data_IF_069635824348
#
_entry.id   IF_069635824348
#
_cell.length_a   1.000
_cell.length_b   1.000
_cell.length_c   1.000
_cell.angle_alpha   90.00
_cell.angle_beta   90.00
_cell.angle_gamma   90.00
#
_symmetry.space_group_name_H-M   'P 1'
#
loop_
_entity.id
_entity.type
_entity.pdbx_description
1 polymer ?
#
# COMPACT_ATOMS: atom_id res chain seq x y z
N UNK A 1 -15.46 48.66 -40.72
CA UNK A 1 -16.19 47.91 -40.13
C UNK A 1 -14.82 46.77 -38.88
N UNK A 2 -14.47 47.54 -37.61
CA UNK A 2 -13.71 47.56 -36.97
C UNK A 2 -13.83 46.41 -36.12
N UNK A 3 -13.45 45.19 -36.17
CA UNK A 3 -13.55 43.83 -35.32
C UNK A 3 -12.88 44.41 -34.37
N UNK A 4 -13.31 44.61 -32.89
CA UNK A 4 -13.10 44.87 -31.30
C UNK A 4 -11.72 43.63 -31.13
N UNK A 5 -10.80 44.19 -30.30
CA UNK A 5 -9.43 43.65 -29.55
C UNK A 5 -9.92 42.16 -28.98
N UNK A 6 -11.14 42.68 -28.09
CA UNK A 6 -11.47 41.34 -27.30
C UNK A 6 -11.92 39.54 -28.34
N UNK A 7 -12.18 39.79 -29.16
CA UNK A 7 -12.45 38.54 -30.03
C UNK A 7 -11.21 37.72 -30.03
N UNK A 8 -9.81 38.10 -30.48
CA UNK A 8 -8.50 37.88 -30.72
C UNK A 8 -7.74 37.29 -29.20
N UNK A 9 -8.45 38.17 -28.60
CA UNK A 9 -7.48 37.59 -26.93
C UNK A 9 -8.65 36.50 -26.24
N UNK A 10 -9.74 35.92 -27.05
CA UNK A 10 -10.47 34.65 -26.53
C UNK A 10 -9.88 33.88 -27.70
N UNK A 11 -9.16 33.60 -28.76
CA UNK A 11 -9.29 33.00 -29.49
C UNK A 11 -7.74 32.19 -29.50
N UNK A 12 -6.99 33.17 -28.59
CA UNK A 12 -5.72 32.87 -28.32
C UNK A 12 -5.77 32.15 -26.58
N UNK A 13 -6.57 32.51 -26.00
CA UNK A 13 -6.95 31.87 -24.41
C UNK A 13 -7.12 30.07 -24.83
N UNK A 14 -8.28 29.75 -26.09
CA UNK A 14 -8.57 28.29 -26.74
C UNK A 14 -7.55 27.49 -26.94
N UNK A 15 -6.21 28.41 -27.42
CA UNK A 15 -5.26 27.73 -27.70
C UNK A 15 -4.03 26.98 -27.19
N UNK A 16 -4.17 27.83 -25.63
CA UNK A 16 -3.21 27.03 -24.81
C UNK A 16 -3.92 25.70 -24.10
N UNK A 17 -4.80 24.84 -24.35
CA UNK A 17 -5.60 23.97 -23.38
C UNK A 17 -4.99 22.59 -24.27
N UNK A 18 -4.36 23.06 -25.71
CA UNK A 18 -4.09 21.51 -26.48
C UNK A 18 -2.25 21.24 -26.65
N UNK A 19 -1.92 21.56 -25.40
CA UNK A 19 -0.06 21.47 -25.55
C UNK A 19 0.11 20.29 -24.55
N UNK A 20 -0.76 20.24 -23.22
CA UNK A 20 -0.39 19.27 -22.35
C UNK A 20 -0.11 17.93 -23.05
N UNK A 21 1.09 17.52 -23.38
CA UNK A 21 1.73 16.29 -23.20
C UNK A 21 1.74 15.58 -22.00
N UNK A 22 0.85 15.16 -21.03
CA UNK A 22 0.94 14.18 -20.37
C UNK A 22 2.32 13.34 -20.04
N UNK A 23 2.99 13.62 -19.77
CA UNK A 23 4.35 12.75 -19.87
C UNK A 23 3.78 11.78 -18.77
N UNK A 24 3.78 10.82 -18.89
CA UNK A 24 2.55 9.94 -17.87
C UNK A 24 3.94 9.35 -17.03
N UNK A 25 4.47 9.14 -15.87
CA UNK A 25 4.90 8.46 -15.26
C UNK A 25 5.12 7.44 -15.35
N UNK A 26 6.19 7.01 -16.25
CA UNK A 26 6.95 5.84 -16.65
C UNK A 26 5.90 4.30 -15.86
N UNK A 27 5.16 3.91 -16.40
CA UNK A 27 4.51 2.54 -14.95
C UNK A 27 6.09 2.12 -14.61
N UNK A 28 5.83 2.14 -13.12
CA UNK A 28 7.19 0.99 -12.73
C UNK A 28 6.37 -0.33 -12.65
N UNK A 29 6.62 -1.14 -13.60
CA UNK A 29 6.26 -2.81 -14.16
C UNK A 29 6.15 -3.66 -12.77
N UNK A 30 4.80 -4.21 -12.10
CA UNK A 30 4.67 -4.41 -10.85
C UNK A 30 5.15 -5.82 -10.95
N UNK A 31 6.08 -6.34 -11.63
CA UNK A 31 7.07 -7.70 -11.65
C UNK A 31 8.36 -7.33 -11.72
N UNK A 32 9.70 -8.00 -11.61
CA UNK A 32 11.08 -8.38 -11.56
C UNK A 32 11.34 -8.65 -13.33
N UNK A 33 11.84 -7.82 -13.87
CA UNK A 33 12.12 -8.28 -15.06
C UNK A 33 14.14 -9.41 -15.02
N UNK A 34 14.29 -8.74 -13.88
CA UNK A 34 15.93 -9.55 -14.05
C UNK A 34 16.36 -10.59 -13.01
N UNK A 35 16.53 -11.47 -13.54
CA UNK A 35 16.73 -12.63 -12.86
C UNK A 35 17.67 -12.36 -11.47
N UNK A 36 17.51 -13.04 -10.49
CA UNK A 36 19.08 -12.69 -9.43
C UNK A 36 20.78 -12.94 -10.33
N UNK A 37 21.54 -12.23 -9.55
CA UNK A 37 22.59 -12.52 -10.62
C UNK A 37 23.16 -13.98 -10.24
N UNK A 38 23.24 -14.71 -9.59
CA UNK A 38 23.68 -16.28 -9.25
C UNK A 38 22.63 -16.97 -9.68
N UNK A 39 22.23 -17.44 -10.69
CA UNK A 39 21.14 -18.62 -11.14
C UNK A 39 22.17 -19.88 -12.27
N UNK A 40 21.76 -20.97 -12.29
CA UNK A 40 22.07 -21.47 -13.28
C UNK A 40 21.43 -21.33 -14.53
N UNK A 41 22.45 -21.42 -15.36
CA UNK A 41 21.21 -21.17 -17.14
C UNK A 41 20.28 -22.04 -17.50
N UNK A 42 20.16 -22.97 -16.64
CA UNK A 42 18.44 -23.48 -16.68
C UNK A 42 17.12 -22.77 -15.39
N UNK A 43 17.96 -22.23 -14.33
CA UNK A 43 17.01 -21.53 -13.82
C UNK A 43 16.58 -19.84 -14.18
N UNK A 44 18.11 -19.30 -14.93
CA UNK A 44 17.87 -18.40 -15.48
C UNK A 44 16.78 -18.51 -17.16
N UNK A 45 16.94 -19.42 -17.49
CA UNK A 45 15.88 -19.79 -18.52
C UNK A 45 14.11 -20.04 -18.22
N UNK A 46 14.05 -20.65 -17.20
CA UNK A 46 13.35 -20.94 -16.23
C UNK A 46 12.45 -19.68 -16.09
N UNK A 47 13.30 -18.58 -14.97
CA UNK A 47 12.85 -17.22 -15.03
C UNK A 47 12.37 -16.69 -16.05
N UNK A 48 12.99 -16.54 -16.90
CA UNK A 48 13.05 -15.77 -17.95
C UNK A 48 11.42 -16.40 -19.02
N UNK A 49 11.27 -17.71 -19.02
CA UNK A 49 10.27 -18.09 -19.52
C UNK A 49 9.06 -18.19 -19.06
N UNK A 50 8.77 -17.91 -17.66
CA UNK A 50 7.79 -17.98 -16.41
C UNK A 50 7.36 -16.30 -17.03
N UNK A 51 8.18 -15.77 -17.15
CA UNK A 51 8.12 -14.00 -16.85
C UNK A 51 7.17 -13.47 -18.60
N UNK A 52 7.97 -14.11 -19.67
CA UNK A 52 7.58 -14.19 -20.82
C UNK A 52 5.71 -14.76 -20.26
N UNK A 53 5.48 -15.56 -20.30
CA UNK A 53 4.78 -16.36 -20.11
C UNK A 53 3.58 -15.29 -19.30
N UNK A 54 3.76 -14.20 -18.34
CA UNK A 54 3.19 -13.79 -17.50
C UNK A 54 2.81 -11.98 -18.31
N UNK A 55 3.91 -11.67 -19.04
CA UNK A 55 3.81 -10.65 -19.80
C UNK A 55 2.90 -10.72 -21.28
N UNK A 56 2.63 -11.67 -21.61
CA UNK A 56 1.97 -12.53 -22.46
C UNK A 56 0.47 -13.04 -22.27
N UNK A 57 0.22 -12.47 -21.40
CA UNK A 57 -1.59 -12.94 -21.07
C UNK A 57 -1.71 -14.48 -20.32
N UNK A 58 -0.48 -15.48 -20.50
CA UNK A 58 -0.90 -16.57 -19.87
C UNK A 58 -0.57 -16.79 -18.59
N UNK A 59 -1.45 -16.43 -17.71
CA UNK A 59 -0.82 -16.76 -16.15
C UNK A 59 -0.65 -17.67 -15.73
N UNK A 60 -1.72 -18.88 -16.48
CA UNK A 60 -1.64 -20.23 -15.60
C UNK A 60 -0.46 -20.86 -16.02
N UNK A 61 -0.19 -20.90 -17.24
CA UNK A 61 1.62 -21.43 -17.78
C UNK A 61 2.76 -20.46 -16.60
N UNK A 62 2.69 -19.52 -16.44
CA UNK A 62 3.32 -18.61 -15.48
C UNK A 62 3.55 -19.05 -14.49
N UNK A 63 2.88 -19.49 -13.59
CA UNK A 63 2.00 -19.99 -12.20
C UNK A 63 2.58 -21.35 -12.18
N UNK A 64 2.53 -22.33 -12.59
CA UNK A 64 3.65 -23.03 -13.17
C UNK A 64 5.24 -23.04 -12.98
N UNK A 65 5.58 -22.39 -14.24
CA UNK A 65 7.01 -21.66 -14.36
C UNK A 65 7.30 -21.42 -12.54
N UNK A 66 6.58 -20.74 -12.50
CA UNK A 66 7.39 -19.79 -11.41
C UNK A 66 7.19 -20.79 -9.91
N UNK A 67 6.25 -21.68 -9.90
CA UNK A 67 6.69 -22.75 -8.76
C UNK A 67 7.87 -23.56 -8.88
N UNK A 68 8.02 -24.08 -10.17
CA UNK A 68 8.92 -25.00 -10.26
C UNK A 68 10.30 -24.23 -10.74
N UNK A 69 10.28 -22.64 -10.44
CA UNK A 69 11.56 -22.17 -10.48
C UNK A 69 11.61 -22.27 -8.94
N UNK A 70 10.62 -22.05 -8.41
CA UNK A 70 10.63 -21.55 -6.55
C UNK A 70 11.01 -22.76 -5.66
N UNK A 71 10.75 -23.92 -6.44
CA UNK A 71 11.40 -25.14 -5.85
C UNK A 71 12.95 -25.51 -5.57
N UNK A 72 13.19 -24.41 -6.31
CA UNK A 72 14.82 -24.44 -6.54
C UNK A 72 15.61 -22.90 -5.71
N UNK A 73 14.39 -22.50 -5.56
CA UNK A 73 15.04 -20.90 -5.30
C UNK A 73 14.15 -20.33 -4.29
N UNK A 74 14.00 -21.47 -2.71
CA UNK A 74 12.78 -20.92 -1.97
C UNK A 74 13.05 -19.04 -1.13
N UNK A 75 14.08 -18.32 -1.81
CA UNK A 75 13.93 -17.19 -0.78
C UNK A 75 14.72 -16.12 -1.88
N UNK A 76 13.48 -16.50 -3.26
CA UNK A 76 13.51 -15.38 -3.88
C UNK A 76 12.56 -14.64 -4.52
N UNK A 77 12.58 -13.49 -3.34
CA UNK A 77 11.78 -12.76 -3.48
C UNK A 77 11.30 -12.31 -4.84
N UNK A 78 11.90 -12.10 -5.41
CA UNK A 78 11.77 -11.78 -7.21
C UNK A 78 10.33 -12.74 -7.50
N UNK A 79 10.98 -14.15 -7.65
CA UNK A 79 10.34 -14.97 -8.05
C UNK A 79 8.95 -15.48 -7.29
N UNK A 80 8.51 -14.97 -5.86
CA UNK A 80 7.63 -14.94 -4.73
C UNK A 80 6.33 -13.72 -5.57
N UNK A 81 7.06 -12.44 -6.00
CA UNK A 81 6.19 -11.13 -6.76
C UNK A 81 5.71 -11.63 -7.87
N UNK A 82 6.93 -12.18 -8.73
CA UNK A 82 6.44 -12.90 -10.48
C UNK A 82 5.15 -13.60 -9.58
N UNK A 83 5.05 -14.44 -9.03
CA UNK A 83 3.80 -15.50 -8.75
C UNK A 83 2.90 -14.90 -8.57
N UNK A 84 2.96 -13.93 -7.05
CA UNK A 84 2.13 -13.31 -7.05
C UNK A 84 1.14 -12.42 -7.94
N UNK A 85 2.03 -11.45 -8.90
CA UNK A 85 1.61 -11.27 -9.87
C UNK A 85 0.95 -12.21 -11.07
N UNK A 86 1.26 -13.30 -11.30
CA UNK A 86 0.71 -14.27 -12.03
C UNK A 86 -0.79 -14.64 -11.24
N UNK A 87 -1.13 -15.01 -10.22
CA UNK A 87 -2.21 -14.85 -9.31
C UNK A 87 -3.02 -14.32 -9.21
N UNK A 88 -2.38 -12.55 -9.21
CA UNK A 88 -3.32 -11.51 -9.40
C UNK A 88 -3.61 -11.49 -10.82
N UNK A 89 -3.32 -11.92 -12.14
CA UNK A 89 -3.94 -11.52 -13.53
C UNK A 89 -4.50 -13.07 -13.97
N UNK A 90 -4.13 -14.33 -12.68
CA UNK A 90 -5.57 -15.44 -12.74
C UNK A 90 -6.88 -15.12 -11.72
N UNK A 91 -6.81 -13.66 -11.28
CA UNK A 91 -7.94 -13.47 -10.56
C UNK A 91 -7.90 -13.98 -9.14
N UNK A 92 -6.66 -15.30 -8.95
CA UNK A 92 -6.92 -16.11 -7.36
C UNK A 92 -6.05 -14.57 -6.77
N UNK A 93 -6.87 -13.69 -6.00
CA UNK A 93 -6.56 -12.86 -5.22
C UNK A 93 -5.68 -13.46 -4.08
N UNK A 94 -6.14 -14.24 -3.25
CA UNK A 94 -5.79 -14.91 -1.53
C UNK A 94 -3.96 -15.44 -1.85
N UNK A 95 -4.59 -16.44 -3.05
CA UNK A 95 -2.99 -16.76 -3.49
C UNK A 95 -1.56 -15.88 -3.77
N UNK A 96 -2.17 -14.59 -4.55
CA UNK A 96 -1.52 -13.41 -4.94
C UNK A 96 -1.07 -12.67 -3.28
N UNK A 97 -1.92 -12.71 -2.80
CA UNK A 97 -1.69 -12.10 -1.11
C UNK A 97 -0.77 -12.34 -0.61
N UNK A 98 -0.29 -13.83 -0.01
CA UNK A 98 0.23 -14.83 0.20
C UNK A 98 1.58 -14.53 -0.47
N UNK A 99 1.91 -14.92 -1.89
CA UNK A 99 3.16 -14.99 -2.38
C UNK A 99 3.89 -13.33 -2.11
N UNK A 100 3.01 -12.50 -2.34
CA UNK A 100 3.64 -11.11 -1.84
C UNK A 100 3.73 -11.04 -0.67
N UNK A 101 2.91 -11.37 0.80
CA UNK A 101 3.68 -11.15 1.95
C UNK A 101 4.61 -12.65 2.10
N UNK A 102 5.05 -13.31 1.32
CA UNK A 102 5.96 -13.98 1.22
C UNK A 102 7.59 -13.33 0.55
N UNK A 103 7.45 -12.69 -0.58
CA UNK A 103 7.90 -11.76 -0.83
C UNK A 103 8.49 -10.73 0.00
N UNK A 104 7.43 -10.01 0.39
CA UNK A 104 7.76 -9.10 1.40
C UNK A 104 8.87 -9.43 2.69
N UNK A 105 8.41 -10.67 3.35
CA UNK A 105 9.04 -10.84 4.36
C UNK A 105 10.88 -11.49 4.11
N UNK A 106 10.70 -11.93 2.77
CA UNK A 106 12.04 -11.48 1.99
C UNK A 106 12.69 -10.65 2.07
N UNK A 107 11.83 -9.58 1.53
CA UNK A 107 12.75 -8.25 1.53
C UNK A 107 11.96 -6.94 1.82
N UNK A 108 11.73 -6.81 3.15
CA UNK A 108 10.90 -6.07 3.74
C UNK A 108 11.30 -4.47 3.31
N UNK A 109 12.09 -4.02 2.78
CA UNK A 109 12.19 -2.61 2.56
C UNK A 109 11.42 -2.41 0.97
N UNK A 110 11.28 -3.13 0.11
CA UNK A 110 11.08 -2.75 -0.96
C UNK A 110 9.36 -2.31 -1.47
N UNK A 111 9.35 -1.49 -2.32
CA UNK A 111 8.44 -0.79 -2.39
C UNK A 111 7.29 -1.19 -3.49
N UNK A 112 7.96 -1.51 -4.56
CA UNK A 112 7.12 -2.86 -5.53
C UNK A 112 6.27 -3.76 -4.62
N UNK A 113 7.18 -4.38 -4.10
CA UNK A 113 6.38 -5.55 -3.58
C UNK A 113 5.05 -5.00 -2.43
N UNK A 114 5.61 -4.12 -1.82
CA UNK A 114 4.49 -3.43 -0.88
C UNK A 114 3.46 -3.06 -1.51
N UNK A 115 3.52 -1.95 -2.74
CA UNK A 115 3.04 -1.42 -3.64
C UNK A 115 1.73 -2.25 -4.16
N UNK A 116 2.38 -3.67 -4.88
CA UNK A 116 1.36 -4.70 -5.50
C UNK A 116 0.70 -5.62 -4.27
N UNK A 117 1.22 -5.53 -2.94
CA UNK A 117 0.86 -6.66 -1.80
C UNK A 117 -0.76 -5.12 -1.20
N UNK A 118 -0.76 -3.87 -1.55
CA UNK A 118 -1.25 -2.97 -1.30
C UNK A 118 -2.71 -3.37 -2.52
N UNK A 119 -2.39 -3.36 -3.43
CA UNK A 119 -3.06 -3.32 -4.54
C UNK A 119 -4.20 -4.48 -4.45
N UNK A 120 -3.54 -5.25 -4.51
CA UNK A 120 -4.21 -7.09 -3.95
C UNK A 120 -5.01 -6.55 -3.12
N UNK A 121 -4.60 -6.18 -1.69
CA UNK A 121 -5.54 -5.70 -0.72
C UNK A 121 -6.41 -4.90 -0.89
N UNK A 122 -6.51 -3.72 -1.70
CA UNK A 122 -7.30 -2.78 -2.08
C UNK A 122 -8.35 -3.33 -2.90
N UNK A 123 -7.73 -4.43 -3.77
CA UNK A 123 -8.79 -4.99 -4.74
C UNK A 123 -10.01 -5.79 -4.17
N UNK A 124 -9.45 -6.86 -3.09
CA UNK A 124 -10.12 -7.29 -1.92
C UNK A 124 -11.25 -6.59 -1.17
N UNK A 125 -10.78 -5.19 -0.77
CA UNK A 125 -11.64 -4.30 0.05
C UNK A 125 -12.86 -4.03 -1.20
N UNK A 126 -12.20 -3.78 -2.36
CA UNK A 126 -13.29 -3.45 -3.10
C UNK A 126 -14.82 -4.74 -2.98
N UNK A 127 -14.29 -5.79 -3.35
CA UNK A 127 -15.15 -7.21 -3.40
C UNK A 127 -15.70 -7.46 -2.48
N UNK A 128 -15.00 -7.05 -1.20
CA UNK A 128 -15.86 -7.22 0.24
C UNK A 128 -16.82 -6.03 0.40
N UNK A 129 -17.00 -4.81 -0.04
CA UNK A 129 -17.42 -3.79 0.49
C UNK A 129 -18.54 -4.04 -0.72
N UNK A 130 -18.83 -4.43 -1.55
CA UNK A 130 -20.03 -4.95 -3.01
C UNK A 130 -20.85 -6.16 -1.92
N UNK A 131 -20.46 -7.06 -1.68
CA UNK A 131 -20.89 -8.42 -1.06
C UNK A 131 -21.07 -7.41 0.47
N UNK A 132 -21.20 -6.10 1.30
CA UNK A 132 -21.45 -6.03 2.29
C UNK A 132 -20.40 -6.78 3.03
N UNK A 133 -19.34 -7.41 3.33
CA UNK A 133 -18.36 -8.36 4.07
C UNK A 133 -17.58 -7.13 4.67
N UNK A 134 -17.75 -5.90 5.50
CA UNK A 134 -17.31 -4.72 5.97
C UNK A 134 -16.50 -4.95 6.99
N UNK A 135 -16.42 -6.08 7.26
CA UNK A 135 -15.80 -6.46 8.70
C UNK A 135 -14.47 -6.85 7.86
N UNK A 136 -14.54 -7.83 6.94
CA UNK A 136 -13.40 -8.04 6.14
C UNK A 136 -12.62 -7.05 5.45
N UNK A 137 -13.54 -6.19 5.15
CA UNK A 137 -13.02 -5.21 4.13
C UNK A 137 -11.99 -4.37 5.62
N UNK A 138 -12.77 -4.11 6.58
CA UNK A 138 -12.01 -2.98 7.76
C UNK A 138 -10.57 -4.00 7.72
N UNK A 139 -10.39 -5.52 8.17
CA UNK A 139 -9.26 -6.24 8.29
C UNK A 139 -7.80 -6.00 6.99
N UNK A 140 -8.64 -5.98 5.79
CA UNK A 140 -7.68 -5.57 4.89
C UNK A 140 -7.35 -4.22 4.91
N UNK A 141 -8.28 -2.95 5.20
CA UNK A 141 -7.75 -1.81 4.86
C UNK A 141 -6.76 -1.70 6.26
N UNK A 142 -6.55 -2.41 7.88
CA UNK A 142 -6.06 -2.16 8.31
C UNK A 142 -4.45 -3.06 8.27
N UNK A 143 -4.54 -4.11 6.98
CA UNK A 143 -2.95 -4.30 6.50
C UNK A 143 -2.42 -3.19 5.91
N UNK A 144 -3.59 -2.92 4.80
CA UNK A 144 -2.72 -1.70 3.95
C UNK A 144 -2.15 -0.39 4.58
N UNK A 145 -3.03 0.08 5.87
CA UNK A 145 -2.70 1.24 7.04
C UNK A 145 -1.12 0.88 7.25
N UNK A 146 -1.00 -0.62 7.83
CA UNK A 146 0.35 -0.63 8.37
C UNK A 146 1.40 -0.50 6.94
N UNK A 147 1.31 -1.33 5.57
CA UNK A 147 1.87 -0.85 4.66
C UNK A 147 2.15 0.34 4.23
N UNK A 148 1.27 1.20 3.85
CA UNK A 148 0.86 2.94 4.40
C UNK A 148 2.00 4.14 5.05
N UNK A 149 2.67 5.02 3.88
CA UNK A 149 3.78 6.04 5.45
C UNK A 149 2.47 6.93 5.34
N UNK A 150 3.02 7.95 6.64
CA UNK A 150 2.10 8.88 7.05
C UNK A 150 1.22 9.31 6.56
N UNK A 151 1.35 10.02 5.47
CA UNK A 151 1.34 10.89 4.40
C UNK A 151 -0.31 9.84 3.91
N UNK A 152 -0.19 8.99 4.03
CA UNK A 152 -1.48 7.93 3.03
C UNK A 152 -2.07 7.29 4.34
N UNK A 153 -1.78 7.25 5.24
CA UNK A 153 -2.40 6.82 6.86
C UNK A 153 -3.86 7.56 6.93
N UNK A 154 -4.30 8.84 6.82
CA UNK A 154 -5.13 9.46 6.88
C UNK A 154 -6.06 8.88 6.06
N UNK A 155 -5.70 8.86 5.03
CA UNK A 155 -6.77 8.56 3.66
C UNK A 155 -7.16 6.97 4.04
N UNK A 156 -6.62 6.17 4.28
CA UNK A 156 -6.95 4.54 4.98
C UNK A 156 -7.93 4.73 6.30
N UNK A 157 -7.72 5.62 6.97
CA UNK A 157 -8.50 5.48 8.78
C UNK A 157 -9.78 6.23 8.04
N UNK A 158 -9.85 7.18 6.66
CA UNK A 158 -10.99 7.66 6.35
C UNK A 158 -11.84 6.53 5.56
N UNK A 159 -11.15 5.76 5.08
CA UNK A 159 -11.88 4.52 4.28
C UNK A 159 -12.20 3.47 5.57
N UNK A 160 -11.34 3.21 6.76
CA UNK A 160 -11.74 2.58 7.70
C UNK A 160 -13.66 3.16 8.55
N UNK A 161 -13.24 4.68 8.75
CA UNK A 161 -14.63 4.68 9.31
C UNK A 161 -15.86 4.65 8.62
N UNK A 162 -15.78 5.41 7.21
CA UNK A 162 -16.76 5.20 6.55
C UNK A 162 -17.26 3.76 6.68
N UNK A 163 -16.69 2.61 6.62
CA UNK A 163 -17.35 1.17 6.45
C UNK A 163 -17.96 1.13 7.71
N UNK A 164 -17.35 1.17 8.99
CA UNK A 164 -17.38 1.54 9.98
C UNK A 164 -18.42 2.06 10.34
N UNK A 165 -19.13 3.95 9.72
CA UNK A 165 -20.93 3.87 9.71
C UNK A 165 -21.44 3.58 9.17
N UNK A 166 -21.12 2.32 8.01
CA UNK A 166 -22.21 1.06 7.05
C UNK A 166 -22.51 0.51 8.04
N UNK A 167 -21.62 -0.24 8.93
CA UNK A 167 -21.96 -1.43 9.68
C UNK A 167 -23.14 -0.74 11.07
N UNK A 168 -22.83 0.51 11.47
CA UNK A 168 -23.49 1.28 12.56
C UNK A 168 -24.89 1.56 11.44
N UNK A 169 -24.71 1.76 10.60
CA UNK A 169 -26.59 1.87 9.56
C UNK A 169 -27.11 0.06 9.88
N UNK A 170 -26.57 -0.67 9.92
CA UNK A 170 -26.94 -2.36 9.86
C UNK A 170 -27.69 -2.28 11.37
N UNK A 171 -26.59 -1.78 12.36
CA UNK A 171 -26.66 -1.84 13.79
C UNK A 171 -28.08 -1.40 14.11
N UNK A 172 -28.42 -0.07 13.75
CA UNK A 172 -29.43 1.12 14.04
C UNK A 172 -30.79 0.17 13.14
N UNK A 173 -30.79 -0.66 12.17
CA UNK A 173 -31.80 -1.26 11.36
C UNK A 173 -32.27 -2.42 12.62
N UNK A 174 -31.07 -3.06 13.21
CA UNK A 174 -31.58 -4.12 13.79
C UNK A 174 -32.12 -4.57 15.79
N UNK A 175 -31.45 -2.51 16.02
CA UNK A 175 -32.32 -1.77 16.71
C UNK A 175 -32.32 -2.70 18.39
N UNK A 176 -31.23 -3.77 18.33
CA UNK A 176 -31.42 -4.67 19.25
C UNK A 176 -30.08 -4.20 20.33
N UNK A 177 -30.19 -4.91 21.42
CA UNK A 177 -28.98 -4.27 22.82
C UNK A 177 -27.42 -4.95 22.39
N UNK A 178 -27.76 -6.38 21.97
CA UNK A 178 -26.40 -7.19 21.58
C UNK A 178 -26.28 -6.61 20.32
N UNK A 179 -26.64 -6.08 19.30
CA UNK A 179 -25.58 -5.62 18.39
C UNK A 179 -25.27 -4.10 18.91
N UNK A 180 -25.90 -3.26 19.00
CA UNK A 180 -24.95 -1.74 19.58
C UNK A 180 -24.07 -2.58 20.68
N UNK A 181 -24.29 -3.05 21.58
CA UNK A 181 -23.00 -3.87 22.77
C UNK A 181 -21.84 -4.06 21.63
N UNK A 182 -21.81 -5.36 20.45
CA UNK A 182 -20.98 -5.79 19.75
C UNK A 182 -20.23 -4.47 19.33
N UNK A 183 -21.01 -3.83 18.46
CA UNK A 183 -20.87 -2.59 17.54
C UNK A 183 -19.41 -1.87 18.49
N UNK A 184 -19.98 -1.68 19.52
CA UNK A 184 -19.06 -1.23 20.32
C UNK A 184 -17.90 -2.04 20.89
N UNK A 185 -18.23 -3.13 21.61
CA UNK A 185 -16.68 -4.03 21.96
C UNK A 185 -16.06 -3.74 20.57
N UNK A 186 -16.51 -3.84 18.94
CA UNK A 186 -15.17 -3.87 18.18
C UNK A 186 -14.78 -2.42 17.79
N UNK A 187 -15.36 -1.47 17.92
CA UNK A 187 -15.39 -0.23 17.38
C UNK A 187 -15.59 0.73 18.71
N UNK A 188 -14.74 0.61 19.96
CA UNK A 188 -15.03 1.66 20.79
C UNK A 188 -14.87 3.52 20.75
N UNK A 189 -14.02 3.50 19.87
CA UNK A 189 -13.61 4.85 19.70
C UNK A 189 -14.06 5.55 18.29
N UNK A 190 -14.96 4.50 17.29
CA UNK A 190 -15.63 5.26 16.56
C UNK A 190 -15.69 6.93 16.48
N UNK A 191 -15.70 7.61 15.70
CA UNK A 191 -15.66 9.24 16.55
C UNK A 191 -17.40 9.74 16.59
N UNK A 192 -18.00 8.84 15.78
CA UNK A 192 -19.57 9.67 15.85
C UNK A 192 -20.60 8.32 16.41
N UNK A 193 -20.29 7.09 16.06
CA UNK A 193 -21.49 6.43 16.18
C UNK A 193 -21.15 5.58 17.76
N UNK A 194 -20.28 5.63 18.54
CA UNK A 194 -19.60 4.86 19.75
C UNK A 194 -20.84 5.85 20.34
N UNK A 195 -20.31 6.77 20.70
CA UNK A 195 -21.41 7.79 21.86
C UNK A 195 -23.26 7.88 21.46
N UNK A 196 -23.52 7.50 20.36
CA UNK A 196 -24.78 7.25 20.12
C UNK A 196 -24.89 5.64 20.14
N UNK A 197 -24.25 4.51 20.52
CA UNK A 197 -24.68 3.36 20.57
C UNK A 197 -24.51 3.32 22.22
N UNK A 198 -23.98 4.00 23.11
CA UNK A 198 -23.63 4.22 24.38
C UNK A 198 -25.22 4.23 24.49
N UNK A 199 -25.69 5.57 24.20
CA UNK A 199 -26.98 5.69 24.19
C UNK A 199 -27.72 5.39 24.38
N UNK A 200 -28.00 4.52 23.38
CA UNK A 200 -28.81 3.81 22.44
C UNK A 200 -29.05 2.54 23.74
N UNK A 201 -27.95 1.79 24.19
CA UNK A 201 -27.28 1.04 25.18
C UNK A 201 -28.37 1.40 26.24
N UNK A 202 -28.04 2.36 26.87
CA UNK A 202 -28.81 3.52 28.04
C UNK A 202 -30.20 3.49 28.16
N UNK A 203 -30.50 3.58 27.01
CA UNK A 203 -32.21 3.21 27.22
C UNK A 203 -32.70 1.98 26.64
N UNK A 204 -32.05 0.96 26.45
CA UNK A 204 -32.57 0.02 26.47
C UNK A 204 -32.32 -1.13 27.58
N UNK A 205 -31.69 -1.02 28.19
CA UNK A 205 -31.43 -1.18 29.79
C UNK A 205 -32.21 -1.00 30.66
N UNK A 206 -33.12 -1.54 31.38
CA UNK A 206 -34.21 -1.13 32.08
C UNK A 206 -33.08 -0.34 33.21
N UNK A 207 -33.44 1.06 33.64
CA UNK A 207 -32.34 1.50 34.48
C UNK A 207 -33.60 0.62 35.69
N UNK A 208 -32.44 0.18 36.61
CA UNK A 208 -32.32 -0.63 37.78
C UNK A 208 -32.98 0.67 38.82
N UNK A 209 -34.08 0.72 39.81
CA UNK A 209 -34.75 1.79 40.24
C UNK A 209 -33.87 0.92 41.37
N UNK A 210 -32.92 2.14 41.86
CA UNK A 210 -32.71 1.92 43.30
C UNK A 210 -33.84 1.26 43.97
N UNK A 211 -33.57 -0.01 44.44
CA UNK A 211 -34.64 -0.32 45.59
C UNK A 211 -34.19 0.41 46.66
N UNK A 212 -35.35 1.38 47.03
CA UNK A 212 -35.40 2.28 48.07
C UNK A 212 -35.33 1.33 49.30
N UNK A 213 -34.58 0.97 49.59
CA UNK A 213 -34.17 1.11 51.53
C UNK A 213 -35.44 1.79 51.69
N UNK A 214 -36.87 1.56 51.63
CA UNK A 214 -37.66 1.81 53.13
C UNK A 214 -37.39 1.77 54.06
N UNK A 215 -36.93 2.95 54.70
CA UNK A 215 -36.18 2.55 56.76
C UNK A 215 -37.19 1.91 57.08
N UNK A 216 -37.23 0.60 57.53
CA UNK A 216 -38.38 0.09 58.66
C UNK A 216 -38.79 0.87 59.43
N UNK A 217 -39.80 1.37 59.66
CA UNK A 217 -40.50 2.47 60.53
C UNK A 217 -39.92 1.83 61.93
N UNK A 218 -39.02 1.67 62.50
CA UNK A 218 -38.65 1.42 63.87
C UNK A 218 -39.74 2.46 65.03
N UNK A 219 -40.90 1.79 65.92
CA UNK A 219 -41.69 2.38 66.63
C UNK A 219 -41.02 3.58 67.19
N UNK A 220 -40.89 4.78 67.12
CA UNK A 220 -40.04 5.96 67.75
C UNK A 220 -41.37 6.25 68.64
N UNK A 221 -41.14 6.06 70.22
CA UNK A 221 -42.33 6.69 71.35
C UNK A 221 -42.13 7.99 71.32
N UNK A 222 -43.23 8.25 71.28
CA UNK A 222 -43.39 9.92 71.35
C UNK A 222 -42.85 10.60 72.44
N UNK A 223 -41.87 11.95 72.33
CA UNK A 223 -41.06 12.59 73.48
C UNK A 223 -42.42 13.37 73.36
N UNK A 224 -42.39 13.56 74.98
CA UNK A 224 -43.75 14.62 75.82
C UNK A 224 -43.40 16.28 75.26
N UNK A 225 -44.14 17.41 75.06
CA UNK A 225 -44.25 18.66 74.13
C UNK A 225 -44.03 19.53 75.88
N UNK A 226 -42.79 20.39 75.14
CA UNK A 226 -42.35 21.23 75.70
C UNK A 226 -40.24 20.97 76.32
N UNK A 227 -40.19 21.18 75.26
CA UNK A 227 -38.78 22.34 75.41
C UNK A 227 -37.54 22.25 74.01
N UNK A 228 -37.63 23.84 73.59
CA UNK A 228 -36.63 24.52 72.61
C UNK A 228 -35.60 24.66 73.35
N UNK A 229 -34.31 24.54 72.98
CA UNK A 229 -33.03 25.94 72.70
C UNK A 229 -32.56 25.18 71.50
N UNK A 230 -32.38 26.57 70.32
CA UNK A 230 -31.45 27.54 69.83
C UNK A 230 -30.59 27.29 69.81
N UNK A 231 -30.09 26.61 68.52
CA UNK A 231 -29.28 27.37 67.79
C UNK A 231 -27.61 26.87 67.84
N UNK A 232 -27.10 26.37 66.95
CA UNK A 232 -25.05 27.34 66.72
C UNK A 232 -24.83 27.01 65.04
N UNK A 233 -24.80 27.25 63.97
CA UNK A 233 -23.87 27.00 63.49
C UNK A 233 -22.40 26.57 63.99
N UNK A 234 -21.56 25.56 63.82
CA UNK A 234 -19.97 25.70 63.66
C UNK A 234 -19.43 24.52 62.96
N UNK A 235 -18.77 24.74 61.77
CA UNK A 235 -18.35 24.29 60.83
C UNK A 235 -17.06 23.74 62.21
N UNK A 236 -16.95 22.19 61.66
CA UNK A 236 -15.50 21.29 61.91
C UNK A 236 -15.05 20.04 60.98
N UNK A 237 -14.57 20.68 59.94
CA UNK A 237 -13.59 19.97 59.08
C UNK A 237 -13.19 19.03 59.82
N UNK A 238 -13.50 17.34 59.14
CA UNK A 238 -12.81 16.12 59.58
C UNK A 238 -12.67 15.75 58.32
N UNK A 239 -11.52 15.27 58.16
CA UNK A 239 -10.79 14.34 57.00
C UNK A 239 -10.94 12.72 56.98
N UNK A 240 -11.53 12.44 55.81
CA UNK A 240 -11.77 11.18 55.83
C UNK A 240 -10.40 10.42 55.68
N UNK A 241 -10.54 9.44 56.78
CA UNK A 241 -9.36 8.25 56.80
C UNK A 241 -9.70 7.59 55.68
N UNK A 242 -9.40 7.12 54.78
CA UNK A 242 -8.89 6.20 53.80
C UNK A 242 -8.11 4.43 54.05
N UNK A 243 -9.26 4.09 54.62
CA UNK A 243 -8.79 2.64 54.53
C UNK A 243 -8.85 1.97 53.47
N UNK A 244 -7.53 1.49 52.65
CA UNK A 244 -7.07 0.56 51.57
C UNK A 244 -7.90 -0.81 52.23
N UNK A 245 -9.15 -1.24 51.18
CA UNK A 245 -9.13 -3.41 51.56
C UNK A 245 -8.37 -3.46 50.86
N UNK A 246 -7.71 -4.94 51.32
CA UNK A 246 -7.02 -5.78 51.10
C UNK A 246 -7.17 -6.22 49.49
N UNK A 247 -6.15 -6.19 49.09
CA UNK A 247 -6.27 -7.11 47.68
C UNK A 247 -6.54 -8.60 47.31
N UNK A 248 -8.09 -9.12 47.22
CA UNK A 248 -7.92 -10.01 46.85
C UNK A 248 -6.67 -11.01 45.58
N UNK A 249 -6.06 -11.88 46.22
CA UNK A 249 -5.18 -12.76 45.17
C UNK A 249 -6.08 -12.94 44.17
N UNK A 250 -5.55 -12.95 43.19
CA UNK A 250 -5.84 -13.77 41.93
C UNK A 250 -5.20 -15.21 42.11
N UNK A 251 -6.02 -16.09 41.93
CA UNK A 251 -5.19 -17.64 41.63
C UNK A 251 -4.82 -17.67 40.05
N UNK A 252 -3.59 -18.17 40.29
CA UNK A 252 -2.66 -18.37 39.22
C UNK A 252 -2.82 -19.31 38.04
N UNK A 253 -2.87 -18.71 36.43
CA UNK A 253 -3.11 -19.74 35.52
C UNK A 253 -2.64 -20.65 35.88
N UNK A 254 -3.00 -22.36 35.77
CA UNK A 254 -2.55 -23.13 34.90
C UNK A 254 -1.46 -22.87 33.85
N UNK A 255 -0.32 -24.01 33.71
CA UNK A 255 0.33 -23.77 32.75
C UNK A 255 0.08 -24.42 30.91
N UNK A 256 0.15 -23.77 29.89
CA UNK A 256 0.53 -23.57 28.68
C UNK A 256 0.98 -25.22 28.42
N UNK A 257 -0.07 -26.14 28.01
CA UNK A 257 0.78 -27.15 27.04
C UNK A 257 1.04 -26.72 25.81
N UNK A 258 2.14 -27.57 25.55
CA UNK A 258 3.22 -27.39 24.29
C UNK A 258 2.11 -28.95 23.53
N UNK A 259 1.43 -28.17 22.34
CA UNK A 259 1.11 -28.94 21.35
C UNK A 259 2.24 -29.56 20.41
N UNK A 260 2.65 -30.41 20.12
CA UNK A 260 3.97 -30.87 19.70
C UNK A 260 3.01 -31.30 18.61
N UNK A 261 3.73 -30.76 17.34
CA UNK A 261 3.51 -30.86 15.72
C UNK A 261 3.29 -32.32 15.52
N UNK A 262 2.50 -33.39 15.17
CA UNK A 262 2.66 -34.85 14.98
C UNK A 262 2.28 -34.43 13.21
N UNK A 263 3.20 -34.97 12.60
CA UNK A 263 3.55 -34.75 11.07
C UNK A 263 2.27 -36.32 10.82
N UNK A 264 1.39 -36.76 10.50
CA UNK A 264 0.59 -37.84 9.83
C UNK A 264 0.80 -37.71 8.31
N UNK A 265 2.27 -38.61 7.76
CA UNK A 265 2.18 -38.88 6.20
C UNK A 265 1.19 -39.96 6.03
N UNK A 266 0.05 -39.27 5.46
CA UNK A 266 -0.79 -40.39 4.68
C UNK A 266 0.01 -40.20 2.74
N UNK A 267 0.68 -41.59 2.46
CA UNK A 267 0.49 -41.53 1.29
C UNK A 267 -0.25 -42.93 0.64
N UNK A 268 -1.11 -42.36 -0.29
CA UNK A 268 -1.62 -43.15 -1.39
C UNK A 268 -1.48 -42.81 -2.99
N UNK A 269 -1.21 -43.80 -3.30
CA UNK A 269 -0.47 -43.92 -4.80
C UNK A 269 -1.89 -44.16 -5.58
N UNK A 270 -1.57 -43.97 -7.38
CA UNK A 270 -2.39 -44.07 -7.96
C UNK A 270 -3.56 -44.56 -8.66
N UNK A 271 -4.81 -44.62 -9.27
CA UNK A 271 -5.77 -45.59 -9.80
C UNK A 271 -4.51 -45.06 -11.46
N UNK A 272 -4.04 -45.69 -11.89
CA UNK A 272 -4.15 -46.35 -13.33
C UNK A 272 -5.51 -46.65 -13.69
N UNK A 273 -5.96 -46.24 -14.70
CA UNK A 273 -6.92 -47.08 -15.44
C UNK A 273 -7.11 -46.28 -16.90
N UNK A 274 -5.97 -47.89 -17.71
CA UNK A 274 -6.04 -47.67 -19.23
C UNK A 274 -6.91 -48.05 -20.01
N UNK A 275 -7.36 -47.34 -20.95
CA UNK A 275 -7.82 -48.05 -22.42
C UNK A 275 -7.32 -47.25 -23.42
N UNK A 276 -6.55 -47.25 -24.36
CA UNK A 276 -6.45 -47.52 -25.74
C UNK A 276 -7.51 -47.77 -26.31
N UNK A 277 -7.50 -47.15 -27.42
CA UNK A 277 -8.07 -47.42 -29.29
C UNK A 277 -6.98 -46.66 -30.29
N UNK A 278 -6.96 -47.21 -30.97
CA UNK A 278 -5.48 -47.44 -31.76
C UNK A 278 -5.45 -46.63 -32.82
N UNK A 279 -4.25 -46.59 -33.31
CA UNK A 279 -3.89 -45.85 -34.98
C UNK A 279 -4.72 -46.28 -35.81
N UNK A 280 -4.71 -46.49 -36.92
CA UNK A 280 -3.65 -45.82 -38.43
C UNK A 280 -4.93 -45.15 -39.47
N UNK A 281 -4.12 -44.92 -40.95
CA UNK A 281 -3.11 -43.89 -41.03
C UNK A 281 -3.75 -43.41 -42.27
N UNK A 282 -2.28 -42.00 -42.62
CA UNK A 282 -2.32 -41.59 -44.11
C UNK A 282 -3.04 -40.98 -45.26
N UNK A 283 -3.18 -40.12 -46.03
CA UNK A 283 -3.03 -39.60 -47.12
C UNK A 283 -2.41 -38.64 -47.61
N UNK A 284 -1.60 -38.61 -48.13
CA UNK A 284 -0.64 -37.44 -49.54
C UNK A 284 -1.69 -37.03 -50.10
N UNK A 285 -1.17 -35.45 -50.52
CA UNK A 285 -2.07 -35.13 -51.75
C UNK A 285 -0.67 -34.00 -52.16
N UNK A 286 -0.45 -34.29 -53.39
CA UNK A 286 0.59 -33.69 -54.03
C UNK A 286 0.23 -31.97 -54.09
N UNK A 287 1.90 -31.17 -54.68
CA UNK A 287 2.10 -29.69 -54.88
C UNK A 287 1.56 -29.82 -56.47
N UNK A 288 1.91 -28.21 -57.07
CA UNK A 288 2.76 -28.06 -57.90
C UNK A 288 3.72 -26.94 -57.68
N UNK A 289 4.75 -26.77 -58.02
CA UNK A 289 5.92 -26.09 -58.26
C UNK A 289 5.88 -26.05 -59.85
N UNK A 290 6.32 -25.06 -60.85
CA UNK A 290 7.79 -24.51 -60.77
C UNK A 290 7.78 -22.82 -60.98
N UNK A 291 8.68 -22.22 -60.83
CA UNK A 291 9.97 -21.81 -61.80
C UNK A 291 10.95 -20.83 -61.26
N UNK A 292 12.08 -20.95 -60.86
CA UNK A 292 13.51 -19.77 -60.66
C UNK A 292 13.48 -18.80 -61.45
N UNK A 293 13.83 -17.98 -61.20
CA UNK A 293 15.61 -17.49 -61.81
C UNK A 293 15.82 -16.10 -61.07
N UNK A 294 16.71 -15.91 -60.33
CA UNK A 294 18.19 -14.72 -60.79
C UNK A 294 17.87 -13.79 -59.56
N UNK A 295 18.57 -13.69 -58.76
CA UNK A 295 19.43 -12.51 -57.71
C UNK A 295 20.43 -11.71 -58.64
N UNK A 296 20.52 -10.02 -58.46
CA UNK A 296 21.30 -9.59 -58.81
C UNK A 296 22.07 -8.62 -57.54
N UNK A 297 23.45 -8.58 -57.91
CA UNK A 297 24.05 -8.06 -56.96
C UNK A 297 24.02 -6.37 -56.81
N UNK A 298 24.62 -5.75 -55.71
CA UNK A 298 24.27 -4.20 -55.19
C UNK A 298 24.90 -3.06 -55.91
N UNK A 299 24.50 -1.91 -56.28
CA UNK A 299 25.07 -0.97 -57.10
C UNK A 299 25.65 0.08 -55.81
N UNK A 300 26.70 0.59 -55.65
CA UNK A 300 26.83 2.04 -54.72
C UNK A 300 26.62 3.07 -54.99
N UNK A 301 26.70 4.18 -54.22
CA UNK A 301 26.00 5.37 -53.75
C UNK A 301 25.96 6.50 -54.65
N UNK A 302 24.85 6.97 -54.98
CA UNK A 302 25.02 8.21 -55.64
C UNK A 302 25.23 9.32 -54.65
N UNK A 303 26.40 10.05 -55.02
CA UNK A 303 27.11 11.58 -54.57
C UNK A 303 26.06 12.74 -55.15
N UNK A 304 25.61 14.06 -54.16
CA UNK A 304 24.87 14.71 -54.60
C UNK A 304 26.24 16.00 -53.95
N UNK A 305 26.29 17.08 -54.78
CA UNK A 305 27.26 18.17 -54.86
C UNK A 305 27.20 18.74 -53.76
N UNK A 306 28.44 19.51 -53.18
CA UNK A 306 28.70 20.65 -52.17
C UNK A 306 28.08 22.10 -52.97
N UNK A 307 28.06 23.07 -52.23
CA UNK A 307 27.94 24.60 -53.32
C UNK A 307 29.21 25.13 -52.05
N UNK A 308 30.13 26.10 -52.55
CA UNK A 308 31.16 26.92 -52.08
C UNK A 308 30.38 27.85 -51.86
N UNK A 309 31.14 28.66 -50.97
CA UNK A 309 30.63 30.00 -49.62
C UNK A 309 30.56 31.33 -50.51
N UNK A 310 29.81 32.13 -49.93
CA UNK A 310 29.66 33.36 -49.04
C UNK A 310 28.06 33.79 -49.21
N UNK A 311 28.02 34.48 -47.89
CA UNK A 311 27.43 35.52 -47.32
C UNK A 311 26.95 35.63 -46.33
N UNK A 312 27.30 36.70 -45.43
CA UNK A 312 27.04 36.74 -44.19
C UNK A 312 25.86 37.77 -44.41
N UNK A 313 24.74 37.32 -43.31
CA UNK A 313 23.68 38.72 -42.66
C UNK A 313 22.96 38.11 -41.96
N UNK A 314 22.91 37.61 -40.47
CA UNK A 314 22.09 38.48 -39.49
C UNK A 314 20.88 37.82 -39.86
N UNK A 315 19.68 36.92 -39.52
CA UNK A 315 18.26 36.74 -38.73
C UNK A 315 18.30 35.45 -37.78
N UNK A 316 17.82 35.49 -36.45
CA UNK A 316 17.79 34.70 -35.21
C UNK A 316 16.79 34.65 -35.15
N UNK A 317 16.08 32.89 -35.32
CA UNK A 317 15.15 31.98 -35.36
C UNK A 317 15.75 31.17 -33.67
N UNK A 318 15.10 31.20 -32.70
CA UNK A 318 15.74 30.40 -31.79
C UNK A 318 14.82 28.55 -31.95
N UNK A 319 15.85 27.97 -32.44
CA UNK A 319 15.22 26.83 -33.07
C UNK A 319 15.52 26.17 -31.62
N UNK A 320 14.34 25.09 -31.11
CA UNK A 320 13.95 24.20 -30.06
C UNK A 320 15.57 23.39 -30.23
N UNK A 321 16.09 23.51 -29.18
CA UNK A 321 17.26 22.47 -28.66
C UNK A 321 17.00 20.82 -28.50
N UNK A 322 17.31 20.17 -28.99
CA UNK A 322 16.77 18.80 -28.37
C UNK A 322 17.07 18.43 -27.01
N UNK A 323 16.36 17.84 -26.44
CA UNK A 323 16.99 18.03 -24.68
C UNK A 323 18.16 17.04 -24.51
N UNK A 324 19.22 17.77 -23.74
CA UNK A 324 20.38 17.21 -23.49
C UNK A 324 19.94 15.90 -22.72
N UNK A 325 21.03 15.14 -22.73
CA UNK A 325 21.35 13.88 -22.00
C UNK A 325 21.24 14.32 -20.49
N UNK A 326 20.02 13.59 -19.48
CA UNK A 326 20.38 14.12 -18.41
C UNK A 326 21.25 13.25 -17.58
N UNK A 327 21.90 14.23 -16.52
CA UNK A 327 22.97 13.98 -16.07
C UNK A 327 22.62 12.39 -15.03
N UNK A 328 23.67 11.72 -15.56
CA UNK A 328 23.49 10.25 -14.92
C UNK A 328 24.08 10.52 -13.28
N UNK A 329 23.49 10.22 -12.46
CA UNK A 329 24.11 10.18 -10.83
C UNK A 329 25.26 9.85 -10.93
N UNK A 330 26.56 9.98 -10.46
CA UNK A 330 27.80 8.77 -10.15
C UNK A 330 28.13 8.51 -8.70
N UNK A 331 27.49 9.80 -7.71
CA UNK A 331 27.50 9.70 -6.35
C UNK A 331 26.47 9.44 -5.38
N UNK A 332 26.68 8.61 -4.08
CA UNK A 332 25.29 8.17 -3.35
C UNK A 332 25.71 8.97 -1.81
N UNK A 333 24.73 9.00 -1.09
CA UNK A 333 24.99 10.05 0.02
C UNK A 333 24.07 9.01 1.29
N UNK A 334 24.55 8.40 2.20
CA UNK A 334 23.88 8.13 3.02
C UNK A 334 23.90 8.98 4.42
N UNK A 335 22.48 9.13 5.08
CA UNK A 335 21.90 10.16 5.60
C UNK A 335 22.57 9.55 7.14
N UNK A 336 22.58 11.15 7.83
CA UNK A 336 23.27 10.36 9.66
C UNK A 336 23.02 10.93 10.38
N UNK A 337 21.68 11.31 10.55
CA UNK A 337 20.89 12.24 11.38
C UNK A 337 21.23 11.28 13.10
N UNK A 338 20.49 12.17 14.24
CA UNK A 338 20.76 11.15 15.41
C UNK A 338 19.42 10.65 15.67
N UNK A 339 18.04 11.62 15.29
CA UNK A 339 16.66 11.11 16.04
C UNK A 339 15.81 11.59 14.91
N UNK A 340 16.27 12.51 14.08
CA UNK A 340 15.02 13.30 13.24
C UNK A 340 14.90 13.10 12.10
N UNK A 341 14.22 12.62 11.12
CA UNK A 341 14.37 12.76 9.87
C UNK A 341 14.74 13.82 8.84
N UNK A 342 16.01 14.17 7.72
CA UNK A 342 16.66 15.44 7.34
C UNK A 342 15.21 15.46 6.52
N UNK A 343 15.13 16.87 6.50
CA UNK A 343 14.33 17.33 5.51
C UNK A 343 15.00 17.53 4.13
N UNK A 344 14.31 17.57 3.51
CA UNK A 344 14.52 17.92 1.94
C UNK A 344 14.03 19.14 1.44
N UNK A 345 14.94 20.14 0.97
CA UNK A 345 13.93 21.76 1.04
C UNK A 345 13.93 21.53 -1.01
N UNK A 346 13.25 22.52 -1.21
CA UNK A 346 12.82 23.22 -2.78
C UNK A 346 14.17 24.08 -2.78
N UNK A 347 15.02 24.83 -2.29
CA UNK A 347 16.11 25.22 -2.52
C UNK A 347 17.39 25.05 -1.60
N UNK A 348 18.47 25.26 -1.79
CA UNK A 348 19.44 25.00 -0.83
C UNK A 348 19.75 26.20 0.13
N UNK A 349 19.00 26.35 0.66
CA UNK A 349 18.49 27.22 1.88
C UNK A 349 17.94 26.69 2.96
N UNK A 350 18.52 27.09 4.10
CA UNK A 350 17.73 26.59 5.64
C UNK A 350 16.73 27.52 5.93
N UNK A 351 16.08 28.31 5.13
CA UNK A 351 14.81 28.72 5.04
C UNK A 351 13.74 28.54 4.33
N UNK A 352 14.31 27.91 3.29
CA UNK A 352 13.09 27.24 1.93
C UNK A 352 12.24 26.07 2.00
N UNK A 353 11.16 25.89 1.45
CA UNK A 353 10.14 25.10 2.01
C UNK A 353 10.58 23.72 2.13
N UNK A 354 10.27 22.74 2.50
CA UNK A 354 10.69 21.22 3.28
C UNK A 354 9.25 21.14 2.36
N UNK A 355 10.33 20.10 1.35
CA UNK A 355 9.52 19.39 0.05
C UNK A 355 9.20 17.82 0.50
N UNK A 356 10.19 17.21 1.57
CA UNK A 356 9.94 16.14 1.45
C UNK A 356 11.15 15.87 2.97
N UNK A 357 10.60 14.45 3.84
CA UNK A 357 12.09 14.18 4.98
C UNK A 357 12.10 12.79 4.40
N UNK A 358 13.41 12.52 4.68
CA UNK A 358 13.71 11.46 4.63
C UNK A 358 14.57 10.52 6.02
N UNK A 359 14.39 9.30 6.40
CA UNK A 359 14.92 8.97 7.16
C UNK A 359 16.40 7.94 7.30
N UNK A 360 17.02 8.14 8.49
CA UNK A 360 18.17 7.75 8.58
C UNK A 360 18.79 6.62 8.13
N UNK A 361 20.03 6.76 7.94
CA UNK A 361 20.81 5.26 7.25
C UNK A 361 20.09 5.10 5.86
N UNK A 362 19.28 6.25 4.87
CA UNK A 362 18.50 5.69 3.98
C UNK A 362 20.00 6.32 2.73
N UNK A 363 20.17 5.64 1.70
CA UNK A 363 21.15 5.84 0.69
C UNK A 363 20.41 6.63 -0.18
N UNK A 364 20.97 7.07 -0.98
CA UNK A 364 20.23 8.41 -1.84
C UNK A 364 21.34 8.89 -3.30
N UNK A 365 20.70 8.98 -4.22
CA UNK A 365 21.57 9.60 -5.49
C UNK A 365 21.69 10.71 -5.37
N UNK A 366 22.77 11.65 -5.80
CA UNK A 366 23.31 13.08 -5.95
C UNK A 366 23.40 13.37 -7.35
N UNK A 367 23.05 14.28 -7.62
CA UNK A 367 22.50 14.83 -9.09
C UNK A 367 23.53 15.84 -9.17
N UNK A 368 23.62 16.85 -8.02
CA UNK A 368 24.52 18.20 -7.71
C UNK A 368 24.79 18.43 -6.32
N UNK A 369 26.01 19.24 -6.42
CA UNK A 369 26.32 19.62 -5.25
C UNK A 369 26.77 20.95 -4.89
N UNK A 370 26.21 21.72 -3.81
CA UNK A 370 26.36 23.47 -3.85
C UNK A 370 27.10 23.14 -2.47
N UNK A 371 27.72 24.25 -2.24
CA UNK A 371 28.78 24.70 -0.52
C UNK A 371 28.46 24.07 0.67
N UNK A 372 27.60 23.74 0.67
CA UNK A 372 26.62 22.90 2.01
C UNK A 372 25.97 22.19 2.06
N UNK A 373 25.34 21.81 0.77
CA UNK A 373 23.90 20.93 -0.15
C UNK A 373 24.54 20.34 -1.15
N UNK A 374 23.08 19.09 -0.96
CA UNK A 374 23.36 18.26 -2.02
C UNK A 374 22.05 17.85 -2.45
N UNK A 375 22.00 18.12 -3.96
CA UNK A 375 20.85 17.63 -4.71
C UNK A 375 20.64 16.68 -4.62
N UNK A 376 19.42 16.58 -4.08
CA UNK A 376 19.28 14.52 -4.05
C UNK A 376 18.07 13.83 -4.62
N UNK A 377 17.45 13.05 -5.78
CA UNK A 377 15.89 12.34 -5.53
C UNK A 377 15.85 11.59 -4.50
N UNK A 378 14.88 12.32 -4.44
CA UNK A 378 13.89 11.32 -2.74
C UNK A 378 12.80 10.49 -2.95
N UNK A 379 11.88 10.56 -4.80
CA UNK A 379 11.07 10.06 -5.26
C UNK A 379 11.31 10.00 -6.46
N UNK A 380 11.18 9.24 -7.48
CA UNK A 380 11.42 9.01 -8.70
C UNK A 380 10.87 10.22 -9.55
N UNK A 381 11.77 11.04 -10.21
CA UNK A 381 11.34 12.35 -11.00
C UNK A 381 11.83 13.29 -10.12
N UNK A 382 11.35 13.30 -8.85
CA UNK A 382 11.37 14.20 -7.86
C UNK A 382 12.37 14.57 -6.98
N UNK A 383 13.26 15.98 -7.49
CA UNK A 383 14.56 16.37 -6.85
C UNK A 383 14.37 17.36 -5.48
N UNK A 384 15.02 17.33 -4.71
CA UNK A 384 15.43 18.45 -3.84
C UNK A 384 16.80 18.34 -2.84
N UNK A 385 16.82 19.42 -1.80
CA UNK A 385 18.34 19.84 -1.32
C UNK A 385 18.26 19.03 0.13
N UNK A 386 19.51 18.63 0.44
CA UNK A 386 19.81 17.71 2.06
C UNK A 386 20.85 18.53 1.74
N UNK A 387 21.07 19.32 3.48
CA UNK A 387 22.61 19.51 4.62
C UNK A 387 23.66 18.82 3.99
N UNK A 388 24.55 18.92 3.62
CA UNK A 388 25.75 17.69 3.64
C UNK A 388 26.26 17.30 5.41
N UNK A 389 25.85 18.26 6.21
CA UNK A 389 26.41 18.43 7.54
C UNK A 389 25.42 16.95 7.90
N UNK A 390 24.53 16.45 7.46
CA UNK A 390 23.60 15.80 7.98
C UNK A 390 23.98 14.27 6.62
N UNK A 391 25.02 14.28 6.52
CA UNK A 391 24.92 13.08 5.39
C UNK A 391 26.14 12.92 4.97
N UNK A 392 26.79 11.42 4.65
CA UNK A 392 28.33 11.06 4.14
C UNK A 392 27.76 10.45 2.96
N UNK A 393 29.22 10.79 2.18
CA UNK A 393 29.38 10.12 0.55
C UNK A 393 29.30 8.33 0.98
N UNK A 394 28.54 7.58 0.68
CA UNK A 394 28.45 6.40 1.12
C UNK A 394 29.51 5.27 -0.45
N UNK A 395 30.08 4.41 -0.52
CA UNK A 395 31.04 4.00 -1.29
C UNK A 395 30.01 3.41 -2.19
#
# INVERSE_FOLDING_TARGET
>A
MHSTPLLRVILMISLIVLGGCAMGSASVAPYFERPPERLIKAEQELYNRALDKLKNNHPDDSIDLWKRFLERNPRSFRGYNNLGMAYYSSDQLEKSITAFETALALEPFDLKIKDNLKRSLRFQVTIQRENKDYEKAILHLERVKKLTDLSGKEKVELDIETLQDLIFEQVKRANTLESYETFLAKYPDNPKNSDEARRQIAKMRPQEAPLGEFPEMQDEILPIPGQRPTRSMEEAFVPEVFVPEPMETVPASPPVRKETIEIVAETEKPDEETQDEMMDPVMEEETPKPSAMKRPEPMEPIARPAPDPDMEMKREKPAMAAPAPEPKSTKRVQIMTRKTPLRVREKPDAQSKVVAQIPRNTVVPVFQESKDWFQIEYQKGKKGWISKKYSKLAP
#
